data_IF_969413793937
#
_entry.id   IF_969413793937
#
_cell.length_a   1.000
_cell.length_b   1.000
_cell.length_c   1.000
_cell.angle_alpha   90.00
_cell.angle_beta   90.00
_cell.angle_gamma   90.00
#
_symmetry.space_group_name_H-M   'P 1'
#
loop_
_entity.id
_entity.type
_entity.pdbx_description
1 polymer ?
#
# COMPACT_ATOMS: atom_id res chain seq x y z
N UNK A 1 -11.81 -34.75 -16.19
CA UNK A 1 -11.59 -34.61 -14.50
C UNK A 1 -10.67 -34.93 -13.53
N UNK A 2 -9.98 -33.88 -13.59
CA UNK A 2 -8.38 -33.89 -13.23
C UNK A 2 -8.31 -33.94 -11.41
N UNK A 3 -8.33 -34.85 -10.81
CA UNK A 3 -7.96 -34.51 -8.98
C UNK A 3 -6.75 -34.21 -8.99
N UNK A 4 -6.25 -33.10 -8.37
CA UNK A 4 -4.85 -32.60 -8.44
C UNK A 4 -5.41 -32.03 -6.45
N UNK A 5 -4.57 -33.95 -5.86
CA UNK A 5 -4.13 -34.07 -4.97
C UNK A 5 -3.28 -32.81 -4.00
N UNK A 6 -3.91 -32.17 -2.89
CA UNK A 6 -2.91 -31.19 -2.47
C UNK A 6 -1.95 -31.48 -1.72
N UNK A 7 -0.50 -31.16 -1.84
CA UNK A 7 0.29 -31.67 -1.12
C UNK A 7 0.18 -31.82 0.74
N UNK A 8 0.29 -33.12 1.12
CA UNK A 8 0.62 -33.30 2.66
C UNK A 8 1.58 -31.67 3.15
N UNK A 9 0.65 -30.91 3.88
CA UNK A 9 1.59 -29.86 4.92
C UNK A 9 2.14 -30.49 6.06
N UNK A 10 2.91 -31.37 6.13
CA UNK A 10 3.81 -31.67 7.16
C UNK A 10 5.18 -30.80 7.43
N UNK A 11 4.18 -30.11 8.08
CA UNK A 11 5.00 -28.62 8.65
C UNK A 11 5.02 -27.32 9.74
N UNK A 12 3.79 -27.68 10.27
CA UNK A 12 3.36 -27.19 11.63
C UNK A 12 4.33 -27.87 12.73
N UNK A 13 5.90 -27.87 12.96
CA UNK A 13 6.04 -27.88 14.30
C UNK A 13 5.93 -27.29 15.60
N UNK A 14 4.27 -27.55 16.05
CA UNK A 14 4.13 -26.99 17.22
C UNK A 14 5.07 -26.12 18.45
N UNK A 15 5.51 -25.21 17.75
CA UNK A 15 6.16 -24.29 18.85
C UNK A 15 5.15 -23.70 19.23
N UNK A 16 4.24 -23.27 19.35
CA UNK A 16 2.84 -22.45 20.44
C UNK A 16 2.19 -23.99 21.52
N UNK A 17 3.42 -24.87 22.06
CA UNK A 17 2.28 -25.11 23.30
C UNK A 17 2.69 -23.95 24.53
N UNK A 18 2.84 -22.41 24.34
CA UNK A 18 3.44 -21.46 25.62
C UNK A 18 1.70 -21.69 26.14
N UNK A 19 1.61 -22.14 27.31
CA UNK A 19 0.54 -21.32 28.21
C UNK A 19 -1.16 -20.88 28.22
N UNK A 20 -1.42 -22.30 27.96
CA UNK A 20 -3.09 -22.34 28.13
C UNK A 20 -3.53 -22.14 29.95
N UNK A 21 -2.71 -22.72 30.40
CA UNK A 21 -3.01 -23.09 31.75
C UNK A 21 -3.46 -22.04 32.82
N UNK A 22 -3.49 -20.52 32.52
CA UNK A 22 -3.68 -19.93 33.39
C UNK A 22 -4.67 -18.80 33.10
N UNK A 23 -5.83 -19.34 32.95
CA UNK A 23 -7.06 -18.68 32.37
C UNK A 23 -7.44 -18.07 34.17
N UNK A 24 -7.18 -16.96 34.10
CA UNK A 24 -8.34 -16.70 35.99
C UNK A 24 -9.55 -16.82 35.48
N UNK A 25 -10.52 -16.90 35.84
CA UNK A 25 -11.70 -17.05 36.16
C UNK A 25 -12.67 -15.88 36.35
N UNK A 26 -12.89 -15.35 34.96
CA UNK A 26 -14.00 -14.22 35.47
C UNK A 26 -14.65 -14.39 36.62
N UNK A 27 -15.00 -12.83 37.79
CA UNK A 27 -15.28 -12.65 38.81
C UNK A 27 -16.94 -12.36 38.35
N UNK A 28 -18.07 -12.32 39.13
CA UNK A 28 -19.23 -12.22 38.68
C UNK A 28 -19.38 -10.48 38.42
N UNK A 29 -18.62 -9.61 39.22
CA UNK A 29 -18.44 -8.34 39.08
C UNK A 29 -17.79 -7.98 37.57
N UNK A 30 -17.02 -8.57 37.15
CA UNK A 30 -16.42 -8.54 36.08
C UNK A 30 -16.96 -8.90 34.88
N UNK A 31 -17.87 -9.79 34.96
CA UNK A 31 -18.97 -10.17 34.06
C UNK A 31 -20.07 -8.84 34.25
N UNK A 32 -20.64 -8.66 35.46
CA UNK A 32 -21.57 -7.22 34.78
C UNK A 32 -20.76 -5.99 34.81
N UNK A 33 -19.88 -5.88 34.69
CA UNK A 33 -19.08 -4.37 34.58
C UNK A 33 -18.60 -4.62 32.69
N UNK A 34 -18.67 -5.43 32.13
CA UNK A 34 -18.54 -6.03 30.61
C UNK A 34 -20.07 -5.95 29.98
N UNK A 35 -20.87 -6.26 30.83
CA UNK A 35 -22.29 -6.29 30.36
C UNK A 35 -22.96 -4.67 30.53
N UNK A 36 -22.25 -4.33 31.50
CA UNK A 36 -22.64 -2.78 31.47
C UNK A 36 -21.82 -1.70 30.46
N UNK A 37 -20.76 -2.53 29.83
CA UNK A 37 -20.34 -1.88 29.30
C UNK A 37 -20.89 -1.71 27.66
N UNK A 38 -21.40 -3.27 27.87
CA UNK A 38 -21.79 -3.67 25.94
C UNK A 38 -23.15 -2.90 25.73
N UNK A 39 -24.08 -3.29 27.37
CA UNK A 39 -25.71 -2.43 27.29
C UNK A 39 -25.50 -0.74 27.11
N UNK A 40 -24.51 -0.07 27.51
CA UNK A 40 -24.25 1.63 27.15
C UNK A 40 -24.31 1.84 25.52
N UNK A 41 -23.47 0.66 24.79
CA UNK A 41 -23.09 1.17 23.21
C UNK A 41 -24.90 1.00 22.41
N UNK A 42 -26.18 0.88 23.37
CA UNK A 42 -27.20 -0.12 22.60
C UNK A 42 -28.33 1.30 23.49
N UNK A 43 -28.91 2.24 22.67
CA UNK A 43 -29.83 2.88 23.85
C UNK A 43 -31.26 2.91 24.47
N UNK A 44 -31.77 1.16 23.16
CA UNK A 44 -32.46 1.12 23.50
C UNK A 44 -32.31 -0.77 24.84
N UNK A 45 -31.14 -0.65 25.76
CA UNK A 45 -30.92 -1.88 26.37
C UNK A 45 -31.20 -1.06 27.36
N UNK A 46 -32.11 -1.70 28.42
CA UNK A 46 -32.12 -1.62 29.56
C UNK A 46 -30.80 -2.11 30.90
N UNK A 47 -30.32 -1.00 31.58
CA UNK A 47 -29.50 -1.93 33.08
C UNK A 47 -30.02 -2.92 34.26
N UNK A 48 -31.27 -2.83 33.98
CA UNK A 48 -31.87 -3.42 34.87
C UNK A 48 -32.04 -4.59 35.66
N UNK A 49 -31.74 -5.13 34.22
CA UNK A 49 -31.22 -7.09 34.29
C UNK A 49 -30.33 -7.21 34.71
N UNK A 50 -29.16 -6.50 34.17
CA UNK A 50 -27.71 -6.69 34.63
C UNK A 50 -27.50 -6.68 36.53
N UNK A 51 -28.19 -5.54 36.84
CA UNK A 51 -28.46 -5.49 38.12
C UNK A 51 -28.94 -6.52 39.39
N UNK A 52 -29.83 -6.87 38.61
CA UNK A 52 -30.77 -7.74 39.66
C UNK A 52 -30.93 -9.46 39.04
N UNK A 53 -29.95 -9.68 37.98
CA UNK A 53 -30.30 -11.13 37.32
C UNK A 53 -28.94 -11.43 38.81
N UNK A 54 -29.46 -12.93 38.88
CA UNK A 54 -28.64 -14.10 39.81
C UNK A 54 -27.86 -14.72 39.10
N UNK A 55 -26.37 -14.71 38.67
CA UNK A 55 -25.62 -15.47 37.81
C UNK A 55 -24.98 -16.65 39.31
N UNK A 56 -26.02 -17.85 38.49
CA UNK A 56 -25.98 -19.18 39.46
C UNK A 56 -24.94 -20.06 39.38
N UNK A 57 -24.25 -20.23 37.73
CA UNK A 57 -22.58 -20.10 37.72
C UNK A 57 -22.35 -19.26 36.30
N UNK A 58 -20.64 -19.34 36.36
CA UNK A 58 -19.83 -18.51 35.57
C UNK A 58 -18.78 -19.74 35.25
N UNK A 59 -19.09 -20.50 33.58
CA UNK A 59 -17.86 -20.92 32.95
C UNK A 59 -17.24 -20.39 31.96
N UNK A 60 -16.10 -20.47 31.87
CA UNK A 60 -14.73 -19.84 31.00
C UNK A 60 -14.15 -20.36 30.63
N UNK A 61 -14.55 -20.51 29.27
CA UNK A 61 -14.26 -21.33 27.74
C UNK A 61 -12.92 -20.41 26.95
N UNK A 62 -11.96 -21.15 26.48
CA UNK A 62 -11.01 -20.61 25.46
C UNK A 62 -11.66 -20.71 23.75
N UNK A 63 -12.05 -19.76 23.45
CA UNK A 63 -12.26 -19.19 21.93
C UNK A 63 -10.63 -18.80 20.93
N UNK A 64 -10.20 -19.73 20.13
CA UNK A 64 -9.37 -18.73 19.16
C UNK A 64 -10.15 -18.06 18.40
N UNK A 65 -9.81 -16.55 18.36
CA UNK A 65 -10.53 -15.76 17.14
C UNK A 65 -9.10 -15.65 16.71
N UNK A 66 -9.37 -16.42 15.16
CA UNK A 66 -8.40 -15.92 14.02
C UNK A 66 -9.17 -15.37 13.26
N UNK A 67 -8.50 -13.91 12.99
CA UNK A 67 -8.78 -13.06 11.20
C UNK A 67 -8.01 -13.43 10.48
N UNK A 68 -8.33 -13.93 8.88
CA UNK A 68 -7.36 -14.36 8.14
C UNK A 68 -7.29 -12.96 7.37
N UNK A 69 -6.59 -12.34 6.84
CA UNK A 69 -6.51 -11.26 5.39
C UNK A 69 -5.48 -11.51 4.75
N UNK A 70 -6.12 -11.57 3.10
CA UNK A 70 -5.53 -11.37 2.65
C UNK A 70 -5.12 -9.87 1.83
N UNK A 71 -3.79 -9.81 1.54
CA UNK A 71 -2.83 -9.09 0.98
C UNK A 71 -3.31 -8.83 -0.59
N UNK A 72 -4.22 -7.94 -1.30
CA UNK A 72 -3.77 -7.79 -2.82
C UNK A 72 -2.45 -6.92 -3.24
N UNK A 73 -1.58 -7.01 -4.11
CA UNK A 73 -0.91 -5.93 -4.69
C UNK A 73 -1.14 -5.87 -5.94
N UNK A 74 -1.56 -4.00 -6.49
CA UNK A 74 -1.74 -3.83 -7.36
C UNK A 74 -0.94 -2.96 -8.07
N UNK A 75 -0.13 -3.30 -9.34
CA UNK A 75 1.08 -2.37 -9.62
C UNK A 75 0.00 -1.72 -11.24
N UNK A 76 0.62 -0.49 -10.88
CA UNK A 76 0.42 0.56 -12.28
C UNK A 76 1.74 1.47 -13.07
N UNK A 77 2.12 1.34 -14.07
CA UNK A 77 3.10 1.62 -14.37
C UNK A 77 2.64 3.31 -15.26
N UNK A 78 3.03 4.38 -14.75
CA UNK A 78 2.91 5.66 -15.56
C UNK A 78 4.14 6.25 -16.43
N UNK A 79 4.10 6.61 -17.59
CA UNK A 79 5.07 7.66 -18.14
C UNK A 79 5.04 9.18 -17.64
N UNK A 80 6.71 9.57 -17.19
CA UNK A 80 6.27 10.97 -16.69
C UNK A 80 6.96 11.49 -17.32
N UNK A 81 7.12 12.67 -17.90
CA UNK A 81 7.62 13.82 -18.58
C UNK A 81 7.94 14.80 -18.08
N UNK A 82 9.52 14.93 -17.68
CA UNK A 82 10.10 16.23 -17.13
C UNK A 82 11.02 16.90 -17.79
N UNK A 83 11.10 18.14 -17.50
CA UNK A 83 12.39 18.98 -18.21
C UNK A 83 13.85 18.32 -17.52
N UNK A 84 14.42 17.78 -18.57
CA UNK A 84 15.89 17.59 -18.46
C UNK A 84 17.07 19.19 -17.94
N UNK A 85 17.18 18.52 -16.46
CA UNK A 85 18.04 20.07 -15.81
C UNK A 85 19.58 19.58 -16.02
N UNK A 86 20.11 18.94 -16.81
CA UNK A 86 21.33 17.91 -16.61
C UNK A 86 21.36 16.70 -15.88
N UNK A 87 20.69 16.34 -14.96
CA UNK A 87 19.92 15.05 -13.63
C UNK A 87 21.61 14.34 -14.24
N UNK A 88 21.84 12.96 -13.41
CA UNK A 88 22.69 11.72 -13.95
C UNK A 88 21.33 11.05 -14.57
N UNK A 89 21.31 10.71 -15.58
CA UNK A 89 20.51 9.52 -16.39
C UNK A 89 21.56 8.72 -16.79
N UNK A 90 21.25 7.34 -15.83
CA UNK A 90 21.62 5.89 -16.39
C UNK A 90 20.91 5.39 -17.53
N UNK A 91 21.49 5.84 -18.74
CA UNK A 91 20.58 5.79 -19.84
C UNK A 91 21.16 4.02 -20.60
N UNK A 92 21.75 3.42 -19.81
CA UNK A 92 22.73 1.92 -20.07
C UNK A 92 21.96 0.95 -19.30
N UNK A 93 21.42 0.10 -20.10
CA UNK A 93 20.38 -0.71 -18.97
C UNK A 93 18.87 -1.08 -19.91
N UNK A 94 18.05 -1.94 -20.11
CA UNK A 94 16.99 -2.22 -20.01
C UNK A 94 15.74 -1.31 -18.97
N UNK A 95 15.22 -1.28 -18.99
CA UNK A 95 13.62 -1.03 -18.25
C UNK A 95 13.22 -2.20 -17.69
N UNK A 96 13.24 -2.49 -16.35
CA UNK A 96 12.71 -3.67 -15.79
C UNK A 96 10.88 -3.45 -15.54
N UNK A 97 10.79 -5.32 -15.77
CA UNK A 97 9.04 -5.10 -15.33
C UNK A 97 8.59 -3.94 -14.12
N UNK A 98 7.79 -4.02 -14.31
CA UNK A 98 7.18 -3.32 -12.82
C UNK A 98 7.06 -4.48 -11.58
N UNK A 99 6.81 -5.64 -11.89
CA UNK A 99 6.70 -6.48 -10.85
C UNK A 99 8.05 -6.64 -10.41
N UNK A 100 8.92 -6.56 -11.20
CA UNK A 100 10.41 -6.90 -10.87
C UNK A 100 11.04 -5.40 -10.05
N UNK A 101 10.62 -4.52 -9.81
CA UNK A 101 10.72 -3.21 -8.71
C UNK A 101 10.84 -3.62 -7.63
N UNK A 102 11.78 -3.67 -6.81
CA UNK A 102 11.34 -3.97 -4.95
C UNK A 102 10.06 -2.77 -4.50
N UNK A 103 8.74 -3.03 -3.96
CA UNK A 103 8.05 -2.14 -3.44
C UNK A 103 8.30 -2.66 -1.96
N UNK A 104 9.36 -2.22 -1.08
CA UNK A 104 9.06 -2.25 0.79
C UNK A 104 9.68 -1.00 1.24
N UNK A 105 9.17 -1.29 2.58
CA UNK A 105 9.94 -0.01 3.76
C UNK A 105 11.20 -0.16 3.55
N UNK A 106 11.98 1.28 4.13
CA UNK A 106 13.50 0.92 3.63
C UNK A 106 14.29 -0.45 4.15
N UNK A 107 13.53 -0.98 5.24
CA UNK A 107 13.70 -2.13 6.29
C UNK A 107 13.68 -3.96 5.23
N UNK A 108 13.14 -3.32 4.24
CA UNK A 108 12.89 -4.66 3.40
C UNK A 108 11.11 -5.24 3.93
N UNK A 109 10.69 -4.64 4.75
CA UNK A 109 9.36 -5.50 5.75
C UNK A 109 8.22 -4.79 4.86
N UNK A 110 7.85 -6.44 4.38
CA UNK A 110 6.39 -5.94 3.85
C UNK A 110 5.08 -5.76 5.34
N UNK A 111 4.88 -4.25 5.26
CA UNK A 111 3.91 -4.17 5.96
C UNK A 111 2.58 -4.87 5.74
N UNK A 112 1.79 -5.26 6.64
CA UNK A 112 0.17 -5.83 6.23
C UNK A 112 -0.40 -4.42 7.13
N UNK A 113 -0.60 -3.62 5.95
CA UNK A 113 -1.36 -2.82 5.88
C UNK A 113 -1.59 -1.99 4.41
N UNK A 114 -2.86 -1.22 4.36
CA UNK A 114 -2.97 -0.42 3.03
C UNK A 114 -1.95 0.85 2.61
N UNK A 115 -1.28 0.36 1.84
CA UNK A 115 -0.17 1.63 1.41
C UNK A 115 -0.11 2.09 -0.18
N UNK A 116 0.09 3.05 -0.41
CA UNK A 116 0.69 3.78 -1.69
C UNK A 116 2.13 4.01 -1.92
N UNK A 117 2.59 3.28 -2.57
CA UNK A 117 4.12 3.69 -2.80
C UNK A 117 4.68 4.00 -4.37
N UNK A 118 5.09 5.22 -4.71
CA UNK A 118 5.27 5.31 -5.90
C UNK A 118 6.79 5.35 -6.15
N UNK A 119 7.51 4.41 -7.30
CA UNK A 119 9.05 4.53 -7.15
C UNK A 119 9.43 4.38 -8.42
N UNK A 120 10.42 5.09 -8.60
CA UNK A 120 10.73 4.98 -10.47
C UNK A 120 11.51 4.04 -10.76
N UNK A 121 10.68 3.31 -12.28
CA UNK A 121 11.27 1.93 -12.67
C UNK A 121 13.07 2.31 -12.87
N UNK A 122 13.91 1.25 -12.35
CA UNK A 122 15.37 1.33 -12.86
C UNK A 122 15.31 1.52 -14.26
N UNK A 123 16.38 1.89 -14.78
CA UNK A 123 16.90 2.42 -16.06
C UNK A 123 15.67 2.63 -17.48
N UNK A 124 14.69 3.26 -16.83
CA UNK A 124 13.17 3.26 -17.52
C UNK A 124 13.49 5.02 -17.95
N UNK A 125 14.72 5.80 -16.91
CA UNK A 125 14.48 7.10 -17.86
C UNK A 125 15.45 7.39 -19.14
N UNK A 126 14.77 8.10 -19.93
CA UNK A 126 15.80 8.16 -21.31
C UNK A 126 15.47 9.49 -21.29
N UNK A 127 16.25 10.65 -22.34
CA UNK A 127 16.77 12.27 -22.64
C UNK A 127 15.67 12.24 -23.89
N UNK A 128 15.15 12.71 -24.23
CA UNK A 128 14.20 13.17 -25.28
C UNK A 128 14.59 14.13 -25.92
N UNK A 129 14.77 14.78 -27.50
CA UNK A 129 15.05 15.76 -27.74
C UNK A 129 13.35 16.26 -27.52
N UNK A 130 12.96 17.83 -27.15
CA UNK A 130 11.60 18.70 -27.08
C UNK A 130 11.43 18.60 -28.01
N UNK A 131 10.13 17.84 -28.20
CA UNK A 131 9.41 17.80 -29.91
C UNK A 131 8.94 19.14 -29.79
N UNK A 132 8.02 20.23 -28.91
CA UNK A 132 7.96 21.39 -29.43
C UNK A 132 8.76 22.36 -30.01
N UNK A 133 9.80 22.54 -29.68
CA UNK A 133 11.09 23.52 -30.11
C UNK A 133 12.15 22.63 -31.24
N UNK A 134 11.82 21.16 -31.16
CA UNK A 134 13.29 20.62 -31.64
C UNK A 134 14.77 20.77 -31.30
N UNK A 135 14.43 20.64 -29.41
CA UNK A 135 15.92 21.20 -28.79
C UNK A 135 16.16 22.63 -29.18
N UNK A 136 15.29 23.68 -29.55
CA UNK A 136 15.95 24.80 -30.03
C UNK A 136 15.57 26.34 -28.91
N UNK A 137 14.67 25.68 -27.89
CA UNK A 137 14.47 26.36 -26.70
C UNK A 137 13.52 27.50 -26.57
N UNK A 138 13.60 27.93 -27.92
CA UNK A 138 13.05 29.11 -29.17
C UNK A 138 11.31 28.53 -29.40
N UNK A 139 10.64 28.94 -29.19
CA UNK A 139 9.43 28.48 -30.48
C UNK A 139 8.98 29.56 -31.38
N UNK A 140 8.52 30.04 -32.69
CA UNK A 140 8.08 31.22 -33.45
C UNK A 140 6.95 31.52 -32.14
N UNK A 141 6.51 32.84 -32.26
CA UNK A 141 5.51 33.47 -31.57
C UNK A 141 4.59 33.22 -32.59
N UNK A 142 3.37 32.72 -32.15
CA UNK A 142 2.03 32.40 -33.16
C UNK A 142 1.18 33.39 -32.79
N UNK A 143 1.31 34.14 -31.74
CA UNK A 143 0.91 36.07 -32.10
C UNK A 143 1.27 36.24 -32.68
N UNK A 144 2.50 36.71 -32.91
CA UNK A 144 2.90 37.64 -34.01
C UNK A 144 2.88 36.76 -35.38
N UNK A 145 2.77 35.84 -35.25
CA UNK A 145 2.70 35.22 -36.96
C UNK A 145 4.28 34.82 -37.05
N UNK A 146 5.13 34.61 -36.33
CA UNK A 146 6.56 34.22 -36.05
C UNK A 146 7.28 35.40 -36.77
N UNK A 147 7.15 36.60 -36.09
CA UNK A 147 8.13 38.03 -36.14
C UNK A 147 8.47 37.54 -35.13
N UNK A 148 8.34 37.41 -34.02
CA UNK A 148 9.33 36.70 -32.81
C UNK A 148 9.13 35.54 -32.70
N UNK A 149 10.27 34.89 -31.19
CA UNK A 149 10.58 34.20 -30.59
C UNK A 149 9.85 34.12 -29.01
N UNK A 150 9.28 32.86 -28.51
CA UNK A 150 9.08 32.50 -27.11
C UNK A 150 9.58 31.91 -26.73
N UNK A 151 10.35 31.48 -25.71
CA UNK A 151 10.80 30.65 -25.28
C UNK A 151 9.72 29.13 -24.43
N UNK A 152 10.54 28.09 -24.85
CA UNK A 152 9.67 26.90 -24.99
C UNK A 152 9.02 26.92 -23.23
N UNK A 153 7.65 26.27 -23.22
CA UNK A 153 6.42 26.19 -22.78
C UNK A 153 7.11 25.46 -21.76
N UNK A 154 7.71 24.26 -21.87
CA UNK A 154 8.27 22.77 -21.35
C UNK A 154 9.63 22.80 -21.08
N UNK A 155 10.66 23.74 -22.19
CA UNK A 155 12.11 23.54 -22.10
C UNK A 155 12.30 25.16 -21.59
N UNK A 156 12.48 25.19 -19.97
CA UNK A 156 13.33 26.60 -19.11
C UNK A 156 14.63 26.77 -20.06
N UNK A 157 14.78 28.37 -19.99
CA UNK A 157 16.01 28.61 -20.20
C UNK A 157 17.04 27.99 -20.48
N UNK A 158 17.53 27.20 -19.28
CA UNK A 158 18.80 26.39 -19.37
C UNK A 158 18.82 24.88 -19.77
N UNK A 159 17.55 24.54 -20.08
CA UNK A 159 17.18 23.21 -20.43
C UNK A 159 17.22 22.56 -21.81
N UNK A 160 17.71 21.19 -22.35
CA UNK A 160 17.53 21.42 -24.11
C UNK A 160 17.04 19.67 -24.46
N UNK A 161 16.29 19.49 -23.41
CA UNK A 161 15.59 18.25 -23.91
C UNK A 161 14.66 17.73 -22.68
N UNK A 162 13.88 17.31 -22.57
CA UNK A 162 12.72 16.43 -21.73
C UNK A 162 13.42 14.83 -21.19
N UNK A 163 13.09 14.45 -19.98
CA UNK A 163 13.50 13.39 -19.55
C UNK A 163 11.94 12.64 -19.54
N UNK A 164 12.13 11.65 -20.06
CA UNK A 164 11.07 10.98 -20.09
C UNK A 164 11.40 9.09 -19.22
N UNK A 165 10.56 9.65 -18.35
CA UNK A 165 10.85 8.21 -16.99
C UNK A 165 9.71 7.75 -16.74
N UNK A 166 9.75 5.78 -16.24
CA UNK A 166 8.83 5.19 -15.95
C UNK A 166 8.68 4.92 -14.50
N UNK A 167 7.43 5.46 -14.04
CA UNK A 167 6.97 4.89 -12.56
C UNK A 167 6.21 4.21 -12.26
N UNK A 168 6.22 3.01 -11.61
CA UNK A 168 5.60 1.96 -10.88
C UNK A 168 4.70 2.40 -9.95
N UNK A 169 3.41 2.49 -9.40
CA UNK A 169 2.32 2.58 -8.29
C UNK A 169 2.28 1.53 -7.63
N UNK A 170 2.67 0.84 -6.74
CA UNK A 170 1.78 -0.40 -6.01
C UNK A 170 1.18 -0.05 -4.96
N UNK A 171 0.09 -0.17 -5.02
CA UNK A 171 -1.28 0.15 -4.27
C UNK A 171 -1.10 -1.76 -3.57
N UNK A 172 -1.71 -1.00 -1.88
CA UNK A 172 -1.80 -2.28 -1.63
C UNK A 172 -3.02 -2.42 -0.44
N UNK A 173 -4.33 -3.50 -0.49
CA UNK A 173 -5.16 -3.34 0.09
C UNK A 173 -5.67 -4.62 0.86
N UNK A 174 -6.04 -4.08 1.69
CA UNK A 174 -6.59 -5.61 2.56
C UNK A 174 -8.21 -5.67 1.90
N UNK A 175 -8.40 -7.17 1.79
CA UNK A 175 -9.90 -7.31 1.52
C UNK A 175 -10.26 -8.24 2.40
#
# INVERSE_FOLDING_TARGET
MAETTLPNYEGLSSTTGACLKNIVPLTDGQVRDACHAHAKKFFSYGSKFIREMTLTDITNDTIFHYKLESLGEKRKSINKVVAYTGQYVNTSGYAVDPWDVRVGTADGKIEFADHQIITEIPNSACIKICLMCSGSKKMSCISCNGEGSKICDFCDDKNWGILHHSSSNALRSSG
#
